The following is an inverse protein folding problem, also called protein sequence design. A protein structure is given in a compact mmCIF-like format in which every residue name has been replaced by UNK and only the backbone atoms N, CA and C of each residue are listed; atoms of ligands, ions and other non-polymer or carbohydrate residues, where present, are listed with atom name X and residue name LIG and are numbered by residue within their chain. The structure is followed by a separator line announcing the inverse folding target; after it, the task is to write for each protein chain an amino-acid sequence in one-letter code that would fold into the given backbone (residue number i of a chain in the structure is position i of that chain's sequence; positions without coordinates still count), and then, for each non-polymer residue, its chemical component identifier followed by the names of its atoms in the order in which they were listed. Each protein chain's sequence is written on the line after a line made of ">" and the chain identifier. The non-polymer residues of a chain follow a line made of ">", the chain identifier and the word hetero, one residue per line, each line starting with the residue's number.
data_IF_644807123467
#
_entry.id   IF_644807123467
#
_cell.length_a   1.000
_cell.length_b   1.000
_cell.length_c   1.000
_cell.angle_alpha   90.00
_cell.angle_beta   90.00
_cell.angle_gamma   90.00
#
_symmetry.space_group_name_H-M   'P 1'
#
loop_
_entity.id
_entity.type
_entity.pdbx_description
1 polymer ?
#
# COMPACT_ATOMS: atom_id res chain seq x y z
N UNK A 1 32.28 75.36 -18.87
CA UNK A 1 32.49 74.77 -17.28
C UNK A 1 30.67 74.44 -17.44
N UNK A 2 31.03 72.71 -16.66
CA UNK A 2 30.14 72.15 -15.86
C UNK A 2 28.69 72.10 -15.66
N UNK A 3 27.34 71.46 -15.77
CA UNK A 3 27.96 69.83 -15.68
C UNK A 3 26.17 68.76 -15.30
N UNK A 4 25.95 67.88 -16.12
CA UNK A 4 25.23 66.77 -15.60
C UNK A 4 23.88 66.64 -15.56
N UNK A 5 23.13 65.74 -15.96
CA UNK A 5 21.84 65.72 -16.14
C UNK A 5 21.12 64.84 -14.57
N UNK A 6 19.92 64.83 -14.87
CA UNK A 6 19.34 64.03 -14.37
C UNK A 6 18.93 62.20 -14.10
N UNK A 7 18.41 62.09 -12.76
CA UNK A 7 18.16 60.63 -13.30
C UNK A 7 18.32 59.93 -11.66
N UNK A 8 16.89 59.88 -11.28
CA UNK A 8 16.57 58.98 -9.86
C UNK A 8 15.98 57.95 -10.06
N UNK A 9 17.07 56.56 -10.26
CA UNK A 9 16.22 55.48 -10.96
C UNK A 9 16.07 54.98 -9.29
N UNK A 10 14.50 55.04 -9.55
CA UNK A 10 13.46 54.10 -8.40
C UNK A 10 14.00 52.52 -8.72
N UNK A 11 14.73 51.59 -7.97
CA UNK A 11 14.84 50.53 -8.12
C UNK A 11 13.67 49.50 -7.12
N UNK A 12 12.46 49.15 -8.45
CA UNK A 12 11.60 48.32 -7.51
C UNK A 12 12.46 46.94 -7.64
N UNK A 13 12.08 46.50 -6.21
CA UNK A 13 12.52 45.44 -5.94
C UNK A 13 11.43 44.58 -6.19
N UNK A 14 10.91 43.47 -7.40
CA UNK A 14 10.13 42.38 -7.84
C UNK A 14 10.80 41.57 -6.90
N UNK A 15 10.03 41.11 -5.55
CA UNK A 15 9.19 40.44 -5.23
C UNK A 15 8.59 39.48 -5.74
N UNK A 16 9.04 38.45 -6.68
CA UNK A 16 7.87 36.96 -7.53
C UNK A 16 7.27 36.71 -6.29
N UNK A 17 5.93 36.34 -6.20
CA UNK A 17 5.70 35.89 -5.36
C UNK A 17 6.00 34.15 -5.70
N UNK A 18 6.50 33.22 -4.77
CA UNK A 18 7.00 32.18 -5.28
C UNK A 18 5.20 31.23 -5.60
N UNK A 19 5.10 30.96 -6.70
CA UNK A 19 3.98 30.43 -6.97
C UNK A 19 4.03 28.85 -6.65
N UNK A 20 3.17 28.75 -5.22
CA UNK A 20 2.88 27.31 -4.88
C UNK A 20 2.34 26.88 -5.70
N UNK A 21 3.09 25.91 -6.21
CA UNK A 21 2.19 25.24 -6.87
C UNK A 21 0.94 24.72 -6.11
N UNK A 22 0.06 25.09 -6.37
CA UNK A 22 -1.25 24.30 -5.60
C UNK A 22 -1.59 23.34 -6.30
N UNK A 23 -1.24 22.47 -5.35
CA UNK A 23 -1.40 20.84 -5.58
C UNK A 23 -2.84 20.91 -4.95
N UNK A 24 -3.52 20.33 -6.00
CA UNK A 24 -5.15 20.49 -5.55
C UNK A 24 -5.21 18.83 -5.34
N UNK A 25 -5.67 18.39 -3.80
CA UNK A 25 -6.11 17.30 -3.78
C UNK A 25 -7.25 16.44 -4.79
N UNK A 26 -7.39 15.03 -4.47
CA UNK A 26 -7.90 14.53 -5.36
C UNK A 26 -9.76 14.75 -5.35
N UNK A 27 -10.04 15.24 -3.91
CA UNK A 27 -11.05 15.84 -3.40
C UNK A 27 -11.09 17.40 -3.65
N UNK A 28 -12.51 17.96 -3.72
CA UNK A 28 -12.69 19.21 -3.30
C UNK A 28 -12.60 20.17 -1.99
N UNK A 29 -11.54 20.63 -1.41
CA UNK A 29 -11.28 21.22 -0.65
C UNK A 29 -12.29 22.07 0.06
N UNK A 30 -13.03 22.82 -0.43
CA UNK A 30 -14.65 23.33 0.23
C UNK A 30 -15.67 22.42 0.64
N UNK A 31 -15.37 21.02 0.20
CA UNK A 31 -16.22 19.92 0.92
C UNK A 31 -15.67 18.90 2.55
N UNK A 32 -14.18 19.34 2.33
CA UNK A 32 -13.56 18.81 3.62
C UNK A 32 -14.06 19.17 4.56
N UNK A 33 -14.53 17.80 4.96
CA UNK A 33 -15.46 17.38 6.64
C UNK A 33 -14.39 16.51 7.62
N UNK A 34 -13.56 15.86 7.10
CA UNK A 34 -13.02 15.32 8.09
C UNK A 34 -11.54 16.11 8.81
N UNK A 35 -10.80 15.47 9.68
CA UNK A 35 -9.49 16.28 10.06
C UNK A 35 -8.44 16.26 9.37
N UNK A 36 -8.58 14.91 8.29
CA UNK A 36 -7.06 14.79 7.89
C UNK A 36 -7.27 14.95 6.46
N UNK A 37 -9.03 15.55 5.65
CA UNK A 37 -9.26 16.11 4.34
C UNK A 37 -8.52 17.67 4.62
N UNK A 38 -9.07 18.31 5.70
CA UNK A 38 -8.33 19.41 6.23
C UNK A 38 -7.28 19.95 6.11
N UNK A 39 -6.55 18.77 7.08
CA UNK A 39 -4.88 18.70 6.69
C UNK A 39 -4.28 18.45 5.44
N UNK A 40 -4.86 17.85 4.70
CA UNK A 40 -4.06 17.50 3.19
C UNK A 40 -4.57 19.13 2.59
N UNK A 41 -5.81 19.99 2.62
CA UNK A 41 -6.30 21.01 2.10
C UNK A 41 -5.46 22.15 2.41
N UNK A 42 -4.60 21.85 3.75
CA UNK A 42 -3.83 23.00 4.04
C UNK A 42 -2.56 22.95 3.81
N UNK A 43 -1.92 21.75 3.54
CA UNK A 43 -0.40 21.37 3.03
C UNK A 43 -1.03 21.06 1.36
N UNK A 44 0.04 21.96 0.23
CA UNK A 44 0.39 21.49 -1.08
C UNK A 44 0.99 20.50 -1.29
N UNK A 45 1.78 20.26 -0.17
CA UNK A 45 2.92 18.55 -0.26
C UNK A 45 1.97 17.72 -0.27
N UNK A 46 1.09 17.54 0.86
CA UNK A 46 -0.08 16.44 0.92
C UNK A 46 -1.19 16.71 0.10
N UNK A 47 -1.60 17.23 -0.51
CA UNK A 47 -2.54 17.36 -1.61
C UNK A 47 -1.94 16.95 -2.84
N UNK A 48 -0.68 16.92 -3.40
CA UNK A 48 0.22 16.27 -4.17
C UNK A 48 0.25 14.79 -4.13
N UNK A 49 0.57 14.19 -2.92
CA UNK A 49 0.72 12.97 -2.70
C UNK A 49 -0.94 12.35 -2.78
N UNK A 50 -1.71 12.84 -2.29
CA UNK A 50 -3.08 12.44 -2.14
C UNK A 50 -3.69 12.36 -4.07
N UNK A 51 -3.25 13.44 -4.80
CA UNK A 51 -3.36 14.00 -6.13
C UNK A 51 -2.75 12.55 -6.95
N UNK A 52 -1.50 12.11 -6.34
CA UNK A 52 -0.68 10.90 -6.75
C UNK A 52 -1.04 10.00 -6.55
N UNK A 53 -1.80 9.37 -5.42
CA UNK A 53 -2.56 7.89 -4.85
C UNK A 53 -3.68 8.12 -5.88
N UNK A 54 -4.76 9.15 -5.73
CA UNK A 54 -5.95 9.08 -7.12
C UNK A 54 -5.58 8.43 -8.66
N UNK A 55 -4.62 9.00 -8.69
CA UNK A 55 -4.15 9.07 -9.99
C UNK A 55 -3.58 7.33 -10.19
N UNK A 56 -2.54 6.62 -9.64
CA UNK A 56 -2.51 5.42 -9.70
C UNK A 56 -3.36 4.39 -8.96
N UNK A 57 -4.17 4.55 -8.47
CA UNK A 57 -5.25 4.33 -8.34
C UNK A 57 -6.55 4.11 -9.20
N UNK A 58 -6.34 4.88 -9.67
CA UNK A 58 -7.51 4.95 -11.20
C UNK A 58 -7.04 4.14 -12.02
N UNK A 59 -5.93 4.43 -12.44
CA UNK A 59 -5.30 3.72 -13.18
C UNK A 59 -5.15 2.29 -13.00
N UNK A 60 -4.53 1.45 -11.78
CA UNK A 60 -5.16 -0.06 -11.43
C UNK A 60 -6.46 0.00 -11.89
N UNK A 61 -7.35 0.56 -11.14
CA UNK A 61 -8.88 0.14 -11.17
C UNK A 61 -9.08 -0.21 -12.77
N UNK A 62 -8.62 1.18 -13.31
CA UNK A 62 -8.99 0.68 -14.82
C UNK A 62 -8.36 -0.73 -15.81
N UNK A 63 -7.45 -0.98 -15.39
CA UNK A 63 -6.64 -1.93 -15.96
C UNK A 63 -6.74 -3.20 -15.16
N UNK A 64 -7.37 -3.50 -13.76
CA UNK A 64 -7.53 -4.70 -13.61
C UNK A 64 -8.81 -5.28 -13.70
N UNK A 65 -9.07 -6.95 -13.82
CA UNK A 65 -10.46 -7.12 -14.15
C UNK A 65 -11.14 -6.93 -12.80
N UNK A 66 -12.68 -7.20 -13.21
CA UNK A 66 -13.63 -6.50 -12.23
C UNK A 66 -13.25 -6.97 -10.72
N UNK A 67 -12.97 -7.92 -10.48
CA UNK A 67 -12.70 -8.98 -9.53
C UNK A 67 -11.75 -8.16 -8.00
N UNK A 68 -10.25 -8.53 -9.12
CA UNK A 68 -9.00 -7.59 -8.87
C UNK A 68 -9.10 -6.61 -8.41
N UNK A 69 -9.93 -5.29 -9.21
CA UNK A 69 -9.98 -3.93 -8.54
C UNK A 69 -11.39 -3.85 -7.70
N UNK A 70 -12.10 -4.39 -7.49
CA UNK A 70 -13.08 -4.75 -6.64
C UNK A 70 -12.20 -4.78 -5.41
N UNK A 71 -11.52 -5.60 -5.23
CA UNK A 71 -10.49 -6.24 -4.21
C UNK A 71 -9.63 -4.58 -3.56
N UNK A 72 -9.14 -4.16 -5.05
CA UNK A 72 -8.11 -2.88 -4.60
C UNK A 72 -9.23 -1.53 -4.11
N UNK A 73 -10.27 -1.90 -4.16
CA UNK A 73 -11.36 -1.00 -3.72
C UNK A 73 -11.36 -0.80 -2.22
N UNK A 74 -11.58 -1.76 -2.06
CA UNK A 74 -11.55 -2.60 -0.63
C UNK A 74 -10.84 -2.58 0.37
N UNK A 75 -9.63 -2.89 -0.38
CA UNK A 75 -8.06 -2.14 0.46
C UNK A 75 -7.69 -0.54 0.68
N UNK A 76 -8.14 -0.24 -0.61
CA UNK A 76 -7.96 1.50 -0.62
C UNK A 76 -8.88 2.03 0.79
N UNK A 77 -10.17 1.32 0.90
CA UNK A 77 -10.94 2.35 2.10
C UNK A 77 -10.33 1.76 2.99
N UNK A 78 -9.92 0.37 3.45
CA UNK A 78 -9.12 0.06 4.48
C UNK A 78 -7.90 1.08 4.73
N UNK A 79 -6.87 1.53 3.99
CA UNK A 79 -6.12 2.32 3.99
C UNK A 79 -7.05 3.81 4.47
N UNK A 80 -7.55 4.27 3.95
CA UNK A 80 -8.32 5.49 4.21
C UNK A 80 -8.83 5.44 5.68
N UNK A 81 -9.16 4.38 6.15
CA UNK A 81 -9.91 4.03 7.63
C UNK A 81 -8.41 4.46 8.33
N UNK A 82 -7.58 3.19 8.23
CA UNK A 82 -6.36 3.33 8.80
C UNK A 82 -5.40 4.90 8.94
N UNK A 83 -5.52 5.35 7.98
CA UNK A 83 -4.65 6.88 7.74
C UNK A 83 -5.33 7.82 8.80
N UNK A 84 -6.84 7.59 8.77
CA UNK A 84 -7.48 8.64 9.61
C UNK A 84 -7.24 8.20 11.23
N UNK A 85 -8.02 7.23 11.43
CA UNK A 85 -7.20 6.63 12.79
C UNK A 85 -6.27 7.32 13.22
N UNK A 86 -4.70 6.64 12.53
CA UNK A 86 -3.51 7.17 12.82
C UNK A 86 -3.36 8.61 12.87
N UNK A 87 -4.23 9.44 12.05
CA UNK A 87 -4.10 10.60 12.16
C UNK A 87 -4.37 11.29 13.71
N UNK A 88 -5.67 10.73 14.00
CA UNK A 88 -6.23 10.93 15.18
C UNK A 88 -5.71 10.57 15.98
N UNK A 89 -4.72 9.67 16.16
CA UNK A 89 -3.92 8.99 17.44
C UNK A 89 -2.89 8.36 16.90
N UNK A 90 -1.68 8.73 16.30
CA UNK A 90 -0.43 8.89 15.68
C UNK A 90 0.19 7.65 16.86
N UNK A 91 0.53 6.40 16.22
CA UNK A 91 1.52 5.61 16.99
C UNK A 91 2.96 6.04 17.42
N UNK A 92 3.11 6.07 18.53
CA UNK A 92 4.45 6.71 18.94
C UNK A 92 4.10 8.14 19.54
N UNK A 93 5.31 8.83 18.78
CA UNK A 93 5.85 10.40 19.27
C UNK A 93 5.53 11.12 18.29
N UNK A 94 5.16 10.77 16.78
CA UNK A 94 5.02 11.20 15.76
C UNK A 94 3.96 12.76 15.84
N UNK A 95 4.17 13.96 15.18
CA UNK A 95 3.28 14.34 15.21
C UNK A 95 2.28 13.68 13.76
N UNK A 96 0.76 14.53 13.96
CA UNK A 96 -0.08 14.11 13.18
C UNK A 96 0.02 14.18 11.42
N UNK A 97 0.46 15.28 11.41
CA UNK A 97 0.98 15.76 10.22
C UNK A 97 2.07 14.92 9.22
N UNK A 98 3.24 14.34 10.26
CA UNK A 98 4.13 14.12 10.26
C UNK A 98 3.85 12.47 9.50
N UNK A 99 3.26 11.64 10.17
CA UNK A 99 2.38 10.51 10.51
C UNK A 99 1.36 10.62 8.75
N UNK A 100 0.70 11.50 8.92
CA UNK A 100 -0.16 11.50 7.49
C UNK A 100 0.24 11.25 6.19
N UNK A 101 1.85 12.51 6.46
CA UNK A 101 2.74 12.53 5.27
C UNK A 101 3.50 11.48 5.18
N UNK A 102 3.80 10.45 5.65
CA UNK A 102 4.47 9.16 5.59
C UNK A 102 3.44 8.13 4.76
N UNK A 103 2.27 8.34 5.52
CA UNK A 103 1.24 6.93 4.78
C UNK A 103 1.07 7.17 4.04
N UNK A 104 0.75 8.68 3.32
CA UNK A 104 0.27 9.01 1.89
C UNK A 104 1.49 8.57 1.20
N UNK A 105 3.11 8.83 1.36
CA UNK A 105 3.68 8.71 0.62
C UNK A 105 4.08 6.75 0.36
N UNK A 106 4.25 6.27 1.31
CA UNK A 106 3.81 4.76 1.61
C UNK A 106 2.72 4.37 0.40
N UNK A 107 1.81 4.50 0.62
CA UNK A 107 0.84 4.41 -0.04
C UNK A 107 0.77 4.43 -1.80
N UNK A 108 1.72 5.73 -2.07
CA UNK A 108 1.74 6.10 -3.31
C UNK A 108 2.83 5.12 -3.23
N UNK A 109 3.55 4.74 -3.08
CA UNK A 109 4.71 3.89 -3.62
C UNK A 109 4.50 2.74 -3.62
N UNK A 110 3.28 2.26 -2.74
CA UNK A 110 2.83 0.45 -3.12
C UNK A 110 1.84 0.84 -4.55
N UNK A 111 0.77 1.74 -5.00
CA UNK A 111 0.32 1.77 -5.79
C UNK A 111 0.88 2.88 -7.02
N UNK A 112 2.49 3.14 -7.37
CA UNK A 112 2.90 3.31 -8.31
C UNK A 112 4.14 2.00 -8.61
N UNK A 113 4.44 0.81 -7.94
CA UNK A 113 4.87 -0.11 -7.71
C UNK A 113 4.21 -1.31 -8.34
N UNK A 114 2.82 -1.11 -8.53
CA UNK A 114 1.79 -1.95 -8.99
C UNK A 114 2.00 -2.40 -11.09
N UNK A 115 2.36 -3.66 -10.79
CA UNK A 115 2.90 -4.63 -12.26
C UNK A 115 0.94 -4.59 -12.95
N UNK A 116 1.01 -3.24 -13.92
CA UNK A 116 -0.23 -3.39 -14.77
C UNK A 116 -0.16 -4.56 -15.61
N UNK A 117 0.58 -5.57 -15.94
CA UNK A 117 0.50 -6.55 -17.17
C UNK A 117 0.38 -7.96 -16.17
N UNK A 118 -0.52 -8.40 -16.92
CA UNK A 118 -1.18 -10.14 -16.03
C UNK A 118 0.34 -10.69 -15.94
N UNK A 119 0.73 -11.18 -14.42
CA UNK A 119 1.68 -12.37 -14.64
C UNK A 119 0.94 -13.51 -14.31
N UNK A 120 1.85 -15.01 -15.48
CA UNK A 120 1.12 -16.16 -15.74
C UNK A 120 1.59 -16.86 -14.73
N UNK A 121 2.89 -16.68 -13.85
CA UNK A 121 3.05 -17.84 -13.27
C UNK A 121 3.03 -17.13 -11.29
N UNK A 122 2.96 -17.18 -10.31
CA UNK A 122 2.95 -17.25 -9.15
C UNK A 122 4.54 -16.39 -8.55
N UNK A 123 5.46 -16.24 -9.31
CA UNK A 123 6.73 -15.82 -9.00
C UNK A 123 7.12 -14.63 -8.55
N UNK A 124 7.79 -13.52 -7.91
CA UNK A 124 7.92 -12.60 -7.38
C UNK A 124 6.82 -11.79 -6.72
N UNK A 125 6.63 -10.66 -6.23
CA UNK A 125 6.72 -10.16 -4.84
C UNK A 125 4.85 -9.61 -5.26
N UNK A 126 4.60 -10.06 -4.18
CA UNK A 126 2.73 -9.48 -3.84
C UNK A 126 2.45 -8.79 -2.71
N UNK A 127 1.64 -7.55 -2.82
CA UNK A 127 1.52 -6.52 -1.81
C UNK A 127 0.20 -6.70 -1.69
N UNK A 128 -0.53 -6.17 -0.51
CA UNK A 128 -1.60 -5.54 -0.16
C UNK A 128 -1.28 -4.89 0.95
N UNK A 129 -2.31 -3.68 1.77
CA UNK A 129 -2.13 -2.69 2.48
C UNK A 129 -1.56 -3.47 3.77
N UNK A 130 -1.59 -4.94 4.09
CA UNK A 130 -1.47 -5.11 5.55
C UNK A 130 0.09 -5.33 4.90
N UNK A 131 0.47 -6.37 3.86
CA UNK A 131 2.32 -7.05 4.02
C UNK A 131 2.29 -7.10 2.29
N UNK A 132 3.39 -7.94 2.55
CA UNK A 132 3.79 -8.56 1.66
C UNK A 132 4.53 -10.25 1.47
N UNK A 133 4.43 -10.66 -0.08
CA UNK A 133 4.61 -12.18 0.23
C UNK A 133 5.35 -12.20 -1.27
N UNK A 134 6.44 -12.67 -1.34
CA UNK A 134 7.95 -13.20 -2.20
C UNK A 134 7.70 -14.66 -2.10
N UNK A 135 7.97 -14.73 -3.47
CA UNK A 135 7.53 -16.28 -4.51
C UNK A 135 8.79 -16.42 -5.04
N UNK A 136 9.84 -17.60 -4.95
CA UNK A 136 10.76 -18.06 -5.66
C UNK A 136 10.81 -19.54 -6.10
N UNK A 137 10.88 -19.40 -7.05
CA UNK A 137 11.12 -21.23 -7.45
C UNK A 137 12.84 -20.95 -7.52
N UNK A 138 12.83 -22.53 -6.36
CA UNK A 138 13.86 -23.26 -6.55
C UNK A 138 14.65 -24.11 -7.48
N UNK A 139 15.77 -24.64 -7.19
CA UNK A 139 16.96 -25.32 -8.60
C UNK A 139 15.86 -27.06 -8.39
N UNK A 140 15.13 -27.32 -7.82
CA UNK A 140 14.09 -28.48 -7.74
C UNK A 140 12.88 -28.28 -8.64
N UNK A 141 12.47 -27.49 -8.83
CA UNK A 141 11.03 -26.73 -9.28
C UNK A 141 10.05 -26.33 -8.31
N UNK A 142 10.48 -26.43 -7.18
CA UNK A 142 9.52 -26.12 -5.97
C UNK A 142 9.34 -24.62 -5.79
N UNK A 143 8.45 -24.07 -5.20
CA UNK A 143 8.35 -22.47 -4.81
C UNK A 143 8.43 -22.38 -3.96
N UNK A 144 9.69 -21.61 -3.34
CA UNK A 144 9.64 -21.03 -1.50
C UNK A 144 8.61 -20.29 -1.49
N UNK A 145 7.93 -19.77 -0.42
CA UNK A 145 7.13 -18.97 0.05
C UNK A 145 7.79 -17.99 1.10
N UNK A 146 7.91 -17.17 1.35
CA UNK A 146 8.01 -16.00 2.58
C UNK A 146 7.04 -14.85 2.32
N UNK A 147 6.33 -14.71 3.60
CA UNK A 147 4.97 -13.99 3.78
C UNK A 147 5.27 -13.22 5.04
N UNK A 148 4.83 -11.65 5.33
CA UNK A 148 4.92 -11.10 6.03
C UNK A 148 3.68 -10.39 6.25
N UNK A 149 3.07 -9.63 7.37
CA UNK A 149 2.08 -9.01 7.56
C UNK A 149 2.06 -8.70 8.98
N UNK A 150 1.13 -7.14 8.85
CA UNK A 150 1.01 -6.49 10.37
C UNK A 150 -0.30 -6.10 10.21
N UNK A 151 -0.95 -5.44 11.09
CA UNK A 151 -2.47 -4.65 11.16
C UNK A 151 -1.44 -3.01 10.72
N UNK A 152 -2.13 -3.03 9.57
CA UNK A 152 -1.60 -1.07 9.07
C UNK A 152 -1.68 -0.05 9.91
N UNK A 153 -2.13 0.11 10.96
CA UNK A 153 -2.25 1.18 11.51
C UNK A 153 -0.73 1.03 13.27
N UNK A 154 -1.00 0.14 13.52
CA UNK A 154 0.15 0.08 15.05
C UNK A 154 0.35 -1.09 15.04
N UNK A 155 0.42 -2.27 14.34
CA UNK A 155 1.04 -3.51 14.25
C UNK A 155 0.46 -4.43 15.44
N UNK A 156 -0.94 -4.32 15.91
CA UNK A 156 -1.44 -5.24 16.68
C UNK A 156 -2.07 -6.52 16.84
N UNK A 157 -1.32 -7.18 15.45
CA UNK A 157 -1.14 -8.68 15.20
C UNK A 157 0.16 -8.24 13.85
N UNK A 158 1.03 -9.23 14.52
CA UNK A 158 2.03 -9.35 13.64
C UNK A 158 2.10 -10.67 12.21
N UNK A 159 2.07 -11.15 11.40
CA UNK A 159 2.28 -12.22 10.93
C UNK A 159 3.40 -13.12 10.47
N UNK A 160 4.49 -13.86 10.35
CA UNK A 160 6.20 -13.59 9.58
C UNK A 160 5.91 -15.70 9.04
N UNK A 161 5.91 -15.75 8.10
CA UNK A 161 5.34 -17.28 7.63
C UNK A 161 6.06 -18.13 6.39
N UNK A 162 7.37 -19.03 6.71
CA UNK A 162 7.69 -19.07 5.46
C UNK A 162 7.45 -21.13 4.63
N UNK A 163 7.59 -20.92 3.58
CA UNK A 163 6.94 -22.31 3.16
C UNK A 163 7.64 -23.01 1.78
N UNK A 164 7.22 -23.91 1.65
CA UNK A 164 7.88 -24.26 0.36
C UNK A 164 6.23 -25.35 -0.51
N UNK A 165 6.19 -25.02 -1.84
CA UNK A 165 5.41 -26.15 -2.48
C UNK A 165 5.50 -25.99 -3.79
N UNK A 166 4.83 -26.84 -4.44
CA UNK A 166 4.45 -27.31 -5.77
C UNK A 166 3.09 -26.29 -6.41
N UNK A 167 3.58 -26.09 -8.17
CA UNK A 167 2.00 -25.95 -8.52
C UNK A 167 1.47 -26.97 -8.64
N UNK A 168 0.22 -27.60 -8.42
CA UNK A 168 -0.73 -28.44 -8.71
C UNK A 168 -1.99 -27.50 -9.32
N UNK A 169 -2.84 -28.29 -10.49
CA UNK A 169 -4.78 -28.03 -10.45
C UNK A 169 -4.26 -26.32 -10.38
N UNK A 170 -3.31 -25.58 -11.26
CA UNK A 170 -3.63 -24.47 -11.35
C UNK A 170 -3.79 -23.57 -9.86
N UNK A 171 -3.47 -24.14 -8.76
CA UNK A 171 -2.68 -23.30 -7.80
C UNK A 171 -1.73 -23.91 -6.77
N UNK A 172 -1.01 -23.05 -5.81
CA UNK A 172 0.20 -23.34 -5.21
C UNK A 172 -0.28 -23.79 -3.61
N UNK A 173 0.16 -25.18 -3.34
CA UNK A 173 -0.24 -25.70 -1.81
C UNK A 173 1.15 -25.31 -1.13
N UNK A 174 1.02 -24.22 -0.66
CA UNK A 174 2.90 -24.53 0.01
C UNK A 174 2.41 -25.12 2.03
N UNK A 175 3.45 -26.05 2.15
CA UNK A 175 3.63 -26.79 3.59
C UNK A 175 4.20 -25.70 4.75
N UNK A 176 3.63 -25.13 5.34
CA UNK A 176 4.38 -24.08 5.91
C UNK A 176 5.78 -24.82 7.03
N UNK A 177 7.15 -23.86 7.48
CA UNK A 177 7.94 -24.31 7.92
C UNK A 177 7.40 -24.58 9.40
N UNK A 178 7.22 -23.69 9.59
CA UNK A 178 6.85 -22.95 11.36
C UNK A 178 5.35 -23.71 12.08
N UNK A 179 4.64 -23.73 11.29
CA UNK A 179 3.59 -23.92 11.59
C UNK A 179 2.58 -25.86 11.28
N UNK A 180 3.61 -26.96 11.58
CA UNK A 180 2.69 -28.19 11.29
C UNK A 180 1.60 -28.22 11.24
N UNK A 181 1.37 -28.63 9.43
CA UNK A 181 0.02 -29.04 9.28
C UNK A 181 -0.85 -27.89 9.24
N UNK A 182 -0.25 -26.81 8.97
CA UNK A 182 -0.95 -25.54 8.38
C UNK A 182 -0.75 -25.55 7.01
N UNK A 183 -1.31 -25.26 5.89
CA UNK A 183 -1.17 -25.38 4.51
C UNK A 183 -1.83 -23.82 4.26
N UNK A 184 -0.79 -23.55 3.15
CA UNK A 184 -1.18 -22.00 2.13
C UNK A 184 -2.01 -21.97 1.29
N UNK A 185 -2.73 -22.16 0.21
CA UNK A 185 -3.37 -22.01 -0.68
C UNK A 185 -3.66 -20.95 -1.62
N UNK A 186 -2.27 -20.44 -2.69
CA UNK A 186 -2.20 -19.57 -3.78
C UNK A 186 -2.92 -20.17 -5.01
N UNK A 187 -3.69 -18.64 -5.53
CA UNK A 187 -4.20 -19.23 -6.75
C UNK A 187 -4.30 -17.96 -7.46
N UNK A 188 -4.13 -17.55 -8.46
CA UNK A 188 -4.21 -16.69 -9.61
C UNK A 188 -5.61 -16.44 -9.95
N UNK A 189 -6.38 -15.03 -9.20
CA UNK A 189 -7.33 -15.21 -9.91
C UNK A 189 -7.83 -13.59 -10.81
N UNK A 190 -7.35 -13.55 -11.91
CA UNK A 190 -7.05 -12.22 -12.96
C UNK A 190 -5.79 -11.62 -12.73
N UNK A 191 -5.51 -10.33 -12.55
CA UNK A 191 -4.65 -9.74 -11.74
C UNK A 191 -3.84 -10.60 -10.38
N UNK A 192 -4.84 -10.35 -9.76
CA UNK A 192 -4.96 -10.92 -8.04
C UNK A 192 -4.20 -12.18 -7.70
N UNK A 193 -3.37 -12.43 -6.94
CA UNK A 193 -2.89 -13.35 -6.28
C UNK A 193 -3.76 -13.87 -4.44
N UNK A 194 -4.31 -14.66 -4.75
CA UNK A 194 -5.56 -15.09 -3.48
C UNK A 194 -4.23 -16.24 -2.57
N UNK A 195 -4.65 -16.05 -1.13
CA UNK A 195 -3.79 -16.67 -0.18
C UNK A 195 -5.18 -16.79 0.56
N UNK A 196 -5.57 -17.88 0.70
CA UNK A 196 -6.15 -19.19 1.77
C UNK A 196 -5.37 -19.79 2.89
N UNK A 197 -5.35 -19.35 3.86
CA UNK A 197 -4.99 -20.48 5.29
C UNK A 197 -5.67 -21.58 5.69
N UNK A 198 -5.48 -23.00 5.53
CA UNK A 198 -5.80 -23.90 5.91
C UNK A 198 -5.30 -24.38 6.90
N UNK A 199 -5.98 -24.60 8.43
CA UNK A 199 -5.95 -25.18 9.47
C UNK A 199 -5.44 -27.19 8.80
N UNK A 200 -4.73 -27.67 10.01
CA UNK A 200 -5.15 -29.02 10.11
C UNK A 200 -6.07 -29.73 10.53
N UNK A 201 -6.36 -30.48 9.70
CA UNK A 201 -7.52 -31.48 10.06
C UNK A 201 -7.92 -31.76 11.38
N UNK A 202 -6.71 -31.59 12.22
CA UNK A 202 -7.30 -31.95 13.48
C UNK A 202 -7.82 -30.89 14.24
N UNK A 203 -7.28 -29.46 13.81
CA UNK A 203 -7.72 -28.15 14.28
C UNK A 203 -8.48 -27.51 13.16
N UNK A 204 -9.66 -27.92 12.69
CA UNK A 204 -10.49 -27.20 11.97
C UNK A 204 -11.28 -25.92 11.75
N UNK A 205 -11.25 -25.59 13.64
CA UNK A 205 -11.80 -24.77 13.53
C UNK A 205 -10.60 -24.00 14.83
N UNK A 206 -9.61 -24.06 14.48
CA UNK A 206 -8.23 -23.28 14.88
C UNK A 206 -8.71 -22.22 15.11
N UNK A 207 -8.81 -21.13 15.81
CA UNK A 207 -9.20 -19.42 15.84
C UNK A 207 -8.06 -18.78 15.46
N UNK A 208 -6.72 -19.28 16.07
CA UNK A 208 -5.18 -18.57 15.81
C UNK A 208 -4.41 -19.06 14.80
N UNK A 209 -4.10 -18.69 14.14
CA UNK A 209 -2.68 -18.77 13.25
C UNK A 209 -1.24 -18.83 14.11
N UNK A 210 -0.64 -20.21 13.92
CA UNK A 210 0.43 -20.02 14.55
C UNK A 210 1.23 -19.20 14.56
N UNK A 211 1.21 -18.71 13.17
CA UNK A 211 2.41 -17.78 12.27
C UNK A 211 1.74 -16.56 12.30
N UNK A 212 0.81 -16.17 13.26
CA UNK A 212 0.14 -14.89 13.52
C UNK A 212 0.19 -14.73 14.94
N UNK A 213 -0.11 -12.96 15.30
CA UNK A 213 -0.15 -12.28 16.33
C UNK A 213 -2.04 -12.89 16.32
N UNK A 214 -2.81 -12.38 17.98
CA UNK A 214 -3.84 -12.53 17.75
C UNK A 214 -4.98 -11.81 17.18
N UNK A 215 -6.12 -12.56 16.16
CA UNK A 215 -6.54 -12.40 15.51
C UNK A 215 -5.72 -11.48 14.04
N UNK A 216 -4.50 -11.77 14.06
CA UNK A 216 -3.87 -11.50 12.74
C UNK A 216 -4.22 -12.77 11.35
N UNK A 217 -3.99 -12.42 10.34
CA UNK A 217 -4.31 -13.24 9.46
C UNK A 217 -3.30 -12.98 7.98
N UNK A 218 -2.73 -13.78 7.28
CA UNK A 218 -2.05 -13.37 5.73
C UNK A 218 -3.45 -13.77 4.62
N UNK A 219 -4.59 -14.12 5.08
CA UNK A 219 -5.55 -14.49 4.23
C UNK A 219 -5.81 -13.58 3.62
N UNK A 220 -6.24 -13.16 2.41
CA UNK A 220 -6.48 -11.82 1.25
C UNK A 220 -6.10 -12.19 -0.58
N UNK A 221 -6.13 -11.01 -0.85
CA UNK A 221 -5.64 -10.91 -2.27
C UNK A 221 -4.78 -9.98 -2.25
N UNK A 222 -3.44 -10.48 -2.92
CA UNK A 222 -2.34 -9.43 -2.78
C UNK A 222 -2.28 -8.90 -4.29
N UNK A 223 -1.36 -7.94 -4.66
CA UNK A 223 -1.94 -7.07 -6.19
C UNK A 223 -0.09 -7.55 -6.32
N UNK A 224 0.35 -7.80 -7.72
CA UNK A 224 1.50 -7.89 -8.27
C UNK A 224 2.57 -6.53 -8.30
N UNK A 225 4.16 -6.28 -7.70
CA UNK A 225 4.48 -5.44 -7.17
C UNK A 225 5.76 -5.47 -8.28
N UNK A 226 6.41 -4.47 -8.64
CA UNK A 226 8.42 -4.53 -8.70
C UNK A 226 8.51 -3.76 -7.99
N UNK A 227 9.69 -4.57 -6.69
CA UNK A 227 10.45 -3.59 -6.37
C UNK A 227 12.02 -3.31 -6.79
N UNK A 228 11.46 -2.18 -6.57
CA UNK A 228 12.75 -1.25 -7.34
C UNK A 228 14.25 -1.75 -7.00
#
# INVERSE_FOLDING_TARGET
>A
MNRLAAGFALLIVLCSPAAWATGKPSFDCARARTAVEKAICADSGLAEQDASIAKHFGKARMTFDPATGKALTEDQRWFVKVRDEAYASPPGNDPPQKELADRLKYRDAFLSSLVLKRRQGFEGDWENLAGGISIKRQPDGSLAFDGSAAHPENGRWVCDVRGAGAVKNNAVVIETVDADGWTLTLSRKGYGLVLSENPPAEAADAASRPYCGLNGALGGVYYPVSRP
#
